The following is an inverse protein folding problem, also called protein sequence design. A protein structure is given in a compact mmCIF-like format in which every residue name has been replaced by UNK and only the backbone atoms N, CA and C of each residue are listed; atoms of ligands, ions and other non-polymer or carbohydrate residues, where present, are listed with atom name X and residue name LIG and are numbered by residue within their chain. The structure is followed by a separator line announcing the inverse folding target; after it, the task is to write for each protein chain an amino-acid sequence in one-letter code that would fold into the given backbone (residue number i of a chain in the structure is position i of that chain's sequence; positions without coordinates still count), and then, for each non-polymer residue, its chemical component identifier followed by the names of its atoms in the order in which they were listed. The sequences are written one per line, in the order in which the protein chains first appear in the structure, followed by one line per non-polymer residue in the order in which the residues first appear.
data_IF_576199854773
#
_entry.id   IF_576199854773
#
_cell.length_a   1.000
_cell.length_b   1.000
_cell.length_c   1.000
_cell.angle_alpha   90.00
_cell.angle_beta   90.00
_cell.angle_gamma   90.00
#
_symmetry.space_group_name_H-M   'P 1'
#
loop_
_entity.id
_entity.type
_entity.pdbx_description
1 polymer ?
#
# COMPACT_ATOMS: atom_id res chain seq x y z
N UNK A 1 -36.80 15.66 8.16
CA UNK A 1 -37.13 14.89 7.73
C UNK A 1 -37.37 15.48 5.71
N UNK A 2 -37.74 17.11 5.76
CA UNK A 2 -37.74 17.20 4.60
C UNK A 2 -36.36 17.31 3.69
N UNK A 3 -35.32 17.42 4.28
CA UNK A 3 -34.38 16.92 3.55
C UNK A 3 -34.14 16.07 3.21
N UNK A 4 -34.58 14.88 4.05
CA UNK A 4 -34.54 12.98 3.33
C UNK A 4 -35.46 12.94 1.76
N UNK A 5 -36.16 13.71 2.01
CA UNK A 5 -37.77 13.22 0.77
C UNK A 5 -36.82 14.28 -0.31
N UNK A 6 -36.64 15.55 0.02
CA UNK A 6 -35.95 16.08 -1.53
C UNK A 6 -34.19 15.42 -2.18
N UNK A 7 -33.81 14.89 -1.25
CA UNK A 7 -32.63 14.42 -1.46
C UNK A 7 -32.72 12.96 -1.63
N UNK A 8 -33.99 12.15 -1.81
CA UNK A 8 -33.91 10.64 -1.30
C UNK A 8 -32.89 10.03 -0.69
N UNK A 9 -32.30 10.94 0.20
CA UNK A 9 -31.31 9.81 0.90
C UNK A 9 -31.95 9.44 2.58
N UNK A 10 -31.38 8.60 3.26
CA UNK A 10 -31.69 7.50 4.35
C UNK A 10 -31.76 9.04 5.95
N UNK A 11 -32.21 8.73 6.86
CA UNK A 11 -31.97 9.50 7.55
C UNK A 11 -30.88 9.48 8.28
N UNK A 12 -30.67 8.41 8.56
CA UNK A 12 -29.53 7.77 8.70
C UNK A 12 -27.83 8.89 8.42
N UNK A 13 -27.73 9.30 6.99
CA UNK A 13 -26.89 9.67 6.03
C UNK A 13 -26.78 11.14 6.56
N UNK A 14 -27.77 11.47 6.54
CA UNK A 14 -28.11 13.00 7.16
C UNK A 14 -27.63 13.46 8.24
N UNK A 15 -27.70 12.42 9.45
CA UNK A 15 -27.58 12.32 10.64
C UNK A 15 -25.99 12.27 11.09
N UNK A 16 -25.25 11.45 9.98
CA UNK A 16 -23.62 11.22 10.27
C UNK A 16 -23.07 12.65 9.48
N UNK A 17 -23.72 13.25 8.43
CA UNK A 17 -22.79 14.08 7.67
C UNK A 17 -23.05 15.26 8.14
N UNK A 18 -24.32 15.49 9.51
CA UNK A 18 -24.48 16.70 10.63
C UNK A 18 -23.63 16.35 11.43
N UNK A 19 -23.19 15.10 11.93
CA UNK A 19 -22.50 14.64 13.23
C UNK A 19 -20.96 15.57 12.67
N UNK A 20 -20.53 14.94 11.23
CA UNK A 20 -18.98 15.45 11.12
C UNK A 20 -18.98 17.04 10.68
N UNK A 21 -20.22 17.59 10.23
CA UNK A 21 -20.24 18.79 10.21
C UNK A 21 -20.20 19.84 11.55
N UNK A 22 -20.74 19.27 12.51
CA UNK A 22 -20.47 19.94 13.65
C UNK A 22 -19.26 19.27 14.43
N UNK A 23 -18.56 18.28 14.11
CA UNK A 23 -17.49 17.92 15.03
C UNK A 23 -16.14 18.06 14.39
N UNK A 24 -16.31 18.06 12.96
CA UNK A 24 -15.07 17.74 12.30
C UNK A 24 -15.11 19.17 11.12
N UNK A 25 -16.23 19.47 10.86
CA UNK A 25 -16.10 20.92 9.30
C UNK A 25 -16.62 20.62 8.86
N UNK A 26 -16.64 21.42 7.88
CA UNK A 26 -17.85 21.70 6.60
C UNK A 26 -16.32 20.44 5.12
N UNK A 27 -15.51 20.98 5.59
CA UNK A 27 -14.29 20.14 4.61
C UNK A 27 -14.74 18.91 4.98
N UNK A 28 -14.97 18.15 6.12
CA UNK A 28 -14.91 16.93 6.56
C UNK A 28 -15.99 16.37 6.39
N UNK A 29 -17.11 17.12 6.56
CA UNK A 29 -18.36 16.80 6.43
C UNK A 29 -18.82 16.04 4.70
N UNK A 30 -17.55 17.41 3.75
CA UNK A 30 -18.23 16.81 2.11
C UNK A 30 -17.02 15.73 1.48
N UNK A 31 -16.05 15.44 2.52
CA UNK A 31 -14.95 14.21 2.09
C UNK A 31 -15.43 13.16 2.13
N UNK A 32 -14.83 12.57 1.81
CA UNK A 32 -14.73 11.06 1.91
C UNK A 32 -14.42 10.41 3.34
N UNK A 33 -15.39 10.45 4.25
CA UNK A 33 -14.42 9.50 5.84
C UNK A 33 -13.28 8.95 5.64
N UNK A 34 -11.83 8.58 6.32
CA UNK A 34 -10.91 8.17 5.95
C UNK A 34 -11.12 6.65 6.92
N UNK A 35 -10.89 5.77 6.59
CA UNK A 35 -10.80 4.76 6.94
C UNK A 35 -10.15 4.53 8.37
N UNK A 36 -10.66 4.03 8.97
CA UNK A 36 -10.33 3.72 10.31
C UNK A 36 -9.04 2.45 10.47
N UNK A 37 -9.37 1.64 9.73
CA UNK A 37 -8.47 0.15 9.16
C UNK A 37 -7.41 0.54 9.56
N UNK A 38 -6.76 0.10 10.65
CA UNK A 38 -5.26 0.43 10.81
C UNK A 38 -4.98 -1.08 10.13
N UNK A 39 -4.41 -1.46 9.20
CA UNK A 39 -3.51 -2.72 8.70
C UNK A 39 -2.17 -2.54 9.15
N UNK A 40 -1.98 -3.91 10.04
CA UNK A 40 -0.52 -3.93 10.86
C UNK A 40 0.20 -4.30 8.98
N UNK A 41 1.03 -3.49 8.73
CA UNK A 41 1.87 -3.66 7.66
C UNK A 41 3.02 -4.77 7.99
N UNK A 42 3.16 -5.67 7.76
CA UNK A 42 4.05 -6.51 7.98
C UNK A 42 5.56 -6.18 7.32
N UNK A 43 5.51 -5.12 6.40
CA UNK A 43 6.74 -4.69 5.73
C UNK A 43 7.05 -3.06 6.67
N UNK A 44 7.81 -2.86 6.95
CA UNK A 44 8.29 -1.54 7.81
C UNK A 44 8.91 -0.71 6.42
N UNK A 45 8.97 0.48 6.38
CA UNK A 45 9.06 1.55 5.69
C UNK A 45 10.66 1.38 5.67
N UNK A 46 11.72 0.78 6.58
CA UNK A 46 13.25 0.49 6.57
C UNK A 46 13.25 -0.68 5.39
N UNK A 47 12.20 -1.82 6.12
CA UNK A 47 12.55 -3.11 5.13
C UNK A 47 12.44 -2.75 3.49
N UNK A 48 10.65 -1.36 3.32
CA UNK A 48 10.83 -1.23 2.04
C UNK A 48 12.16 -0.63 1.58
N UNK A 49 12.55 0.16 1.93
CA UNK A 49 13.89 1.30 1.42
C UNK A 49 15.01 -0.02 1.22
N UNK A 50 15.12 -1.06 1.76
CA UNK A 50 16.49 -2.18 1.90
C UNK A 50 16.03 -2.62 0.64
N UNK A 51 14.96 -3.09 0.58
CA UNK A 51 14.43 -3.83 -0.86
C UNK A 51 14.52 -3.08 -2.02
N UNK A 52 14.47 -1.81 -2.04
CA UNK A 52 14.74 -0.97 -3.31
C UNK A 52 16.36 -1.11 -3.28
N UNK A 53 17.55 -0.31 -2.63
CA UNK A 53 18.47 -0.23 -2.33
C UNK A 53 19.40 -1.63 -3.26
N UNK A 54 18.58 -2.54 -3.05
CA UNK A 54 19.33 -4.20 -3.18
C UNK A 54 18.65 -4.39 -5.03
N UNK A 55 17.36 -3.79 -5.15
CA UNK A 55 16.88 -4.09 -6.57
C UNK A 55 17.59 -2.91 -7.05
N UNK A 56 18.14 -1.75 -6.50
CA UNK A 56 19.05 -0.71 -7.60
C UNK A 56 20.74 -1.37 -7.79
N UNK A 57 20.65 -2.39 -7.05
CA UNK A 57 22.29 -2.86 -7.11
C UNK A 57 22.52 -3.83 -8.12
N UNK A 58 23.49 -4.62 -8.81
CA UNK A 58 24.00 -5.22 -9.87
C UNK A 58 23.77 -7.01 -9.07
N UNK A 59 22.91 -7.65 -9.73
CA UNK A 59 22.76 -8.90 -9.90
C UNK A 59 23.56 -9.92 -9.32
N UNK A 60 23.33 -10.97 -8.28
CA UNK A 60 24.48 -11.86 -8.06
C UNK A 60 25.03 -12.91 -9.45
N UNK A 61 26.06 -13.15 -9.52
CA UNK A 61 26.63 -13.86 -10.46
C UNK A 61 26.09 -14.68 -10.94
N UNK A 62 25.87 -15.19 -12.66
CA UNK A 62 24.62 -16.26 -12.95
C UNK A 62 23.16 -15.64 -13.38
N UNK A 63 23.25 -14.49 -12.70
CA UNK A 63 21.89 -13.92 -13.07
C UNK A 63 22.15 -12.26 -14.09
N UNK A 64 21.03 -12.40 -14.97
CA UNK A 64 21.44 -11.33 -15.90
C UNK A 64 20.64 -10.11 -15.07
N UNK A 65 20.03 -10.73 -14.32
CA UNK A 65 19.03 -9.26 -13.64
C UNK A 65 17.98 -9.95 -12.30
N UNK A 66 17.83 -9.22 -11.41
CA UNK A 66 16.97 -9.64 -10.48
C UNK A 66 15.21 -9.91 -10.44
N UNK A 67 15.51 -11.59 -10.07
CA UNK A 67 13.93 -11.59 -10.11
C UNK A 67 13.22 -11.55 -8.34
N UNK A 68 12.04 -11.64 -8.78
CA UNK A 68 11.42 -11.05 -7.62
C UNK A 68 11.67 -12.47 -5.96
N UNK A 69 11.61 -14.00 -6.79
CA UNK A 69 12.44 -14.65 -6.19
C UNK A 69 14.28 -14.31 -5.38
N UNK A 70 14.24 -13.97 -6.28
CA UNK A 70 16.45 -13.83 -5.74
C UNK A 70 16.28 -12.43 -4.97
N UNK A 71 15.28 -11.70 -5.13
CA UNK A 71 14.98 -10.45 -4.08
C UNK A 71 14.52 -11.01 -2.67
N UNK A 72 13.79 -11.69 -2.66
CA UNK A 72 12.91 -12.58 -1.68
C UNK A 72 14.44 -13.14 -0.71
N UNK A 73 15.15 -14.05 -1.52
CA UNK A 73 15.94 -15.15 -1.00
C UNK A 73 17.26 -14.06 -0.33
N UNK A 74 17.49 -13.18 -1.31
CA UNK A 74 19.03 -12.15 -0.88
C UNK A 74 18.08 -11.14 0.42
N UNK A 75 17.16 -10.78 0.85
CA UNK A 75 16.37 -10.21 2.08
C UNK A 75 16.33 -10.95 2.98
N UNK A 76 16.11 -12.45 2.79
CA UNK A 76 16.49 -13.51 4.10
C UNK A 76 17.81 -13.64 4.25
N UNK A 77 18.55 -14.01 3.68
CA UNK A 77 20.21 -14.08 3.67
C UNK A 77 20.27 -12.79 4.18
N UNK A 78 20.21 -11.61 3.97
CA UNK A 78 20.65 -10.70 4.88
C UNK A 78 20.12 -10.31 6.12
N UNK A 79 19.34 -11.09 6.30
CA UNK A 79 18.76 -11.26 8.02
C UNK A 79 17.56 -9.97 8.18
N UNK A 80 17.17 -9.34 7.13
CA UNK A 80 16.09 -8.35 6.78
C UNK A 80 15.28 -8.52 7.37
N UNK A 81 14.76 -9.66 7.33
CA UNK A 81 13.22 -10.68 7.62
C UNK A 81 13.42 -11.33 7.74
N UNK A 82 12.50 -12.61 8.72
CA UNK A 82 12.88 -13.72 8.74
C UNK A 82 11.88 -14.71 7.76
N UNK A 83 11.09 -13.79 7.06
CA UNK A 83 10.58 -14.52 5.92
C UNK A 83 9.56 -13.24 5.01
N UNK A 84 9.88 -13.65 3.99
CA UNK A 84 9.26 -12.51 2.37
C UNK A 84 8.67 -13.63 1.39
N UNK A 85 7.49 -13.57 1.48
CA UNK A 85 7.07 -14.24 -0.44
C UNK A 85 7.52 -12.95 -1.34
N UNK A 86 7.75 -13.63 -2.63
CA UNK A 86 7.80 -12.44 -3.73
C UNK A 86 6.81 -12.08 -3.91
N UNK A 87 5.30 -11.96 -3.62
CA UNK A 87 4.42 -11.01 -3.58
C UNK A 87 4.20 -10.31 -3.29
N UNK A 88 5.26 -10.10 -1.64
CA UNK A 88 5.28 -8.78 -0.98
C UNK A 88 6.60 -8.05 -1.38
N UNK A 89 7.38 -8.50 -2.02
CA UNK A 89 8.40 -8.04 -2.98
C UNK A 89 7.78 -7.29 -4.32
N UNK A 90 6.79 -7.74 -4.93
CA UNK A 90 5.55 -7.52 -5.53
C UNK A 90 5.01 -6.21 -5.66
N UNK A 91 4.28 -6.48 -4.80
CA UNK A 91 3.93 -5.02 -4.20
C UNK A 91 4.23 -3.95 -3.90
N UNK A 92 5.57 -4.26 -2.47
CA UNK A 92 6.66 -3.32 -2.64
C UNK A 92 7.06 -1.91 -3.60
N UNK A 93 7.49 -3.33 -5.11
CA UNK A 93 7.98 -2.61 -6.06
C UNK A 93 7.29 -1.82 -6.48
N UNK A 94 5.53 -2.09 -6.87
CA UNK A 94 4.44 -1.63 -7.36
C UNK A 94 3.96 -0.40 -6.50
N UNK A 95 4.30 -0.15 -5.51
CA UNK A 95 3.95 0.63 -4.56
C UNK A 95 5.47 1.54 -4.84
N UNK A 96 6.43 1.58 -5.17
CA UNK A 96 7.65 2.65 -5.22
C UNK A 96 7.44 2.57 -6.95
N UNK A 97 7.01 2.49 -7.60
CA UNK A 97 6.94 2.23 -9.28
C UNK A 97 8.22 1.81 -9.73
N UNK A 98 8.59 1.10 -9.08
CA UNK A 98 10.08 0.43 -9.35
C UNK A 98 9.49 -0.82 -10.54
N UNK A 99 9.76 -0.54 -11.76
CA UNK A 99 9.26 -1.79 -12.79
C UNK A 99 10.79 -2.50 -13.55
N UNK A 100 11.25 -3.13 -12.33
CA UNK A 100 12.62 -3.93 -12.22
C UNK A 100 12.57 -5.23 -12.28
N UNK A 101 11.31 -6.06 -12.26
CA UNK A 101 10.62 -7.51 -12.61
C UNK A 101 10.00 -7.15 -14.16
N UNK A 102 9.97 -6.67 -14.58
CA UNK A 102 9.27 -6.46 -15.95
C UNK A 102 10.07 -6.67 -17.33
N UNK A 103 10.70 -8.06 -17.95
CA UNK A 103 10.91 -8.07 -19.04
C UNK A 103 10.67 -9.35 -19.73
N UNK A 104 9.98 -9.71 -20.53
CA UNK A 104 9.70 -11.53 -21.11
C UNK A 104 10.79 -11.89 -21.87
N UNK A 105 11.89 -12.68 -21.08
CA UNK A 105 12.63 -13.30 -22.06
C UNK A 105 12.16 -14.40 -22.78
N UNK A 106 11.45 -14.16 -23.88
CA UNK A 106 10.79 -15.10 -25.01
C UNK A 106 12.46 -15.93 -25.48
#
# INVERSE_FOLDING_TARGET
EQVCKVLKTGMRTIDRVKQRFVMEGLDAALGVASTSRIYDKKVDEDTEARLISIACSEPPKGFGRWSLRLLADRMVELNYVDDISHETVRTVLKKTNLSLGGSKVG
#
